data_IF_087643270408
#
_entry.id   IF_087643270408
#
_cell.length_a   1.000
_cell.length_b   1.000
_cell.length_c   1.000
_cell.angle_alpha   90.00
_cell.angle_beta   90.00
_cell.angle_gamma   90.00
#
_symmetry.space_group_name_H-M   'P 1'
#
loop_
_entity.id
_entity.type
_entity.pdbx_description
1 polymer ?
#
# COMPACT_ATOMS: atom_id res chain seq x y z
N UNK A 1 -24.12 38.83 -41.11
CA UNK A 1 -22.49 38.25 -40.58
C UNK A 1 -22.59 37.94 -38.95
N UNK A 2 -23.12 39.14 -38.25
CA UNK A 2 -21.92 38.73 -36.73
C UNK A 2 -23.02 38.14 -36.26
N UNK A 3 -24.45 37.92 -36.35
CA UNK A 3 -25.68 37.09 -35.30
C UNK A 3 -25.51 35.53 -35.68
N UNK A 4 -24.71 35.19 -36.59
CA UNK A 4 -24.53 33.68 -37.36
C UNK A 4 -23.60 32.90 -36.76
N UNK A 5 -22.39 33.92 -36.61
CA UNK A 5 -21.40 33.53 -35.54
C UNK A 5 -21.40 33.66 -34.43
N UNK A 6 -22.33 33.79 -33.65
CA UNK A 6 -22.94 34.05 -32.17
C UNK A 6 -23.44 32.76 -32.08
N UNK A 7 -24.31 32.65 -33.06
CA UNK A 7 -25.10 30.99 -32.94
C UNK A 7 -24.60 30.05 -33.08
N UNK A 8 -23.59 30.08 -34.40
CA UNK A 8 -22.49 28.96 -34.17
C UNK A 8 -21.86 28.47 -33.01
N UNK A 9 -20.87 29.26 -32.20
CA UNK A 9 -20.73 29.37 -31.41
C UNK A 9 -21.04 29.01 -30.23
N UNK A 10 -22.68 29.29 -30.20
CA UNK A 10 -23.11 28.95 -28.95
C UNK A 10 -23.67 27.12 -29.22
N UNK A 11 -23.94 27.18 -30.29
CA UNK A 11 -24.29 25.77 -30.76
C UNK A 11 -22.73 24.66 -30.74
N UNK A 12 -21.91 25.17 -30.95
CA UNK A 12 -20.60 24.37 -30.47
C UNK A 12 -20.68 24.13 -28.74
N UNK A 13 -20.38 25.45 -28.05
CA UNK A 13 -20.36 25.48 -26.68
C UNK A 13 -21.26 23.95 -26.43
N UNK A 14 -22.61 24.13 -26.65
CA UNK A 14 -23.58 23.02 -26.03
C UNK A 14 -23.06 22.05 -26.85
N UNK A 15 -22.29 21.52 -27.62
CA UNK A 15 -22.07 20.13 -28.40
C UNK A 15 -21.37 19.83 -27.81
N UNK A 16 -20.34 20.78 -26.78
CA UNK A 16 -18.85 20.31 -26.71
C UNK A 16 -19.32 20.16 -24.56
N UNK A 17 -20.45 20.60 -24.55
CA UNK A 17 -20.92 20.58 -23.19
C UNK A 17 -21.39 19.13 -23.11
N UNK A 18 -21.91 18.96 -23.86
CA UNK A 18 -23.08 17.39 -24.39
C UNK A 18 -22.12 16.41 -24.20
N UNK A 19 -20.91 16.39 -24.99
CA UNK A 19 -19.90 15.96 -24.96
C UNK A 19 -18.97 14.93 -23.59
N UNK A 20 -18.65 16.29 -23.14
CA UNK A 20 -18.23 15.78 -21.67
C UNK A 20 -19.25 15.63 -20.25
N UNK A 21 -20.58 15.78 -20.71
CA UNK A 21 -21.76 15.01 -20.08
C UNK A 21 -21.81 13.86 -20.06
N UNK A 22 -21.56 13.23 -21.73
CA UNK A 22 -21.71 12.00 -22.00
C UNK A 22 -20.75 11.12 -21.53
N UNK A 23 -19.66 11.99 -21.65
CA UNK A 23 -18.36 11.27 -21.35
C UNK A 23 -18.53 11.08 -19.69
N UNK A 24 -18.62 11.66 -19.20
CA UNK A 24 -18.45 11.67 -17.84
C UNK A 24 -19.69 10.79 -17.22
N UNK A 25 -20.61 10.43 -17.70
CA UNK A 25 -21.87 9.34 -17.19
C UNK A 25 -21.52 8.33 -17.81
N UNK A 26 -20.77 7.88 -19.21
CA UNK A 26 -20.08 6.67 -19.29
C UNK A 26 -19.32 6.48 -18.83
N UNK A 27 -17.98 7.55 -18.27
CA UNK A 27 -17.13 6.83 -17.43
C UNK A 27 -17.42 6.20 -15.68
N UNK A 28 -18.58 7.22 -15.28
CA UNK A 28 -19.25 6.82 -14.61
C UNK A 28 -20.29 5.10 -14.47
N UNK A 29 -20.71 4.90 -15.78
CA UNK A 29 -21.41 3.98 -15.82
C UNK A 29 -20.42 2.32 -15.96
N UNK A 30 -19.28 2.98 -16.85
CA UNK A 30 -18.74 1.80 -16.97
C UNK A 30 -17.63 1.38 -15.92
N UNK A 31 -17.89 2.46 -14.58
CA UNK A 31 -17.46 1.87 -13.27
C UNK A 31 -18.24 0.33 -13.23
N UNK A 32 -17.89 -0.27 -13.78
CA UNK A 32 -18.47 -2.10 -13.61
C UNK A 32 -18.43 -2.59 -12.42
N UNK A 33 -19.01 -3.36 -12.11
CA UNK A 33 -19.14 -3.87 -10.99
C UNK A 33 -17.83 -4.70 -10.58
N UNK A 34 -16.51 -4.40 -10.51
CA UNK A 34 -14.87 -5.19 -10.13
C UNK A 34 -15.46 -5.61 -8.96
N UNK A 35 -15.58 -6.92 -8.68
CA UNK A 35 -15.41 -7.01 -7.06
C UNK A 35 -15.13 -6.47 -6.17
N UNK A 36 -14.95 -5.76 -5.05
CA UNK A 36 -13.84 -5.10 -4.10
C UNK A 36 -12.55 -5.48 -4.20
N UNK A 37 -13.31 -6.87 -3.62
CA UNK A 37 -11.47 -8.07 -3.59
C UNK A 37 -10.40 -7.33 -4.61
N UNK A 38 -11.31 -7.49 -6.08
CA UNK A 38 -10.18 -7.58 -7.51
C UNK A 38 -9.69 -6.01 -7.44
N UNK A 39 -10.67 -5.09 -6.99
CA UNK A 39 -10.39 -3.90 -6.72
C UNK A 39 -9.20 -3.41 -6.20
N UNK A 40 -9.39 -4.50 -4.46
CA UNK A 40 -8.42 -4.23 -3.36
C UNK A 40 -7.21 -4.63 -4.05
N UNK A 41 -6.82 -5.72 -4.77
CA UNK A 41 -5.94 -6.24 -5.14
C UNK A 41 -5.11 -5.33 -6.08
N UNK A 42 -5.85 -4.98 -7.26
CA UNK A 42 -5.47 -4.08 -7.88
C UNK A 42 -4.80 -2.99 -7.91
N UNK A 43 -5.53 -2.34 -6.62
CA UNK A 43 -4.79 -1.12 -5.94
C UNK A 43 -3.99 -1.22 -5.37
N UNK A 44 -3.76 -2.03 -4.42
CA UNK A 44 -2.32 -2.74 -3.89
C UNK A 44 -1.31 -2.48 -4.52
N UNK A 45 -1.59 -3.52 -5.51
CA UNK A 45 -0.34 -4.01 -6.62
C UNK A 45 0.03 -2.25 -7.36
N UNK A 46 -0.76 -1.55 -7.78
CA UNK A 46 -0.31 -0.06 -8.14
C UNK A 46 0.40 0.63 -7.32
N UNK A 47 -0.07 0.34 -5.67
CA UNK A 47 0.66 1.15 -4.45
C UNK A 47 1.52 0.93 -4.40
N UNK A 48 2.09 -0.34 -4.36
CA UNK A 48 3.54 -1.05 -4.17
C UNK A 48 4.29 -0.22 -5.07
N UNK A 49 4.27 -0.01 -6.55
CA UNK A 49 4.77 -0.03 -7.58
C UNK A 49 5.23 1.62 -7.19
N UNK A 50 4.36 2.45 -6.59
CA UNK A 50 4.86 3.53 -6.29
C UNK A 50 5.19 3.87 -4.83
N UNK A 51 5.22 2.63 -4.08
CA UNK A 51 5.71 3.01 -2.74
C UNK A 51 7.28 2.56 -2.48
N UNK A 52 8.08 1.86 -4.27
CA UNK A 52 9.45 1.41 -4.33
C UNK A 52 10.06 2.38 -4.88
N UNK A 53 11.34 2.47 -4.43
CA UNK A 53 12.66 3.40 -5.10
C UNK A 53 12.94 3.10 -6.56
N UNK A 54 12.89 1.68 -6.94
CA UNK A 54 12.90 1.22 -8.10
C UNK A 54 12.11 0.23 -8.44
N UNK A 55 11.19 1.10 -9.17
CA UNK A 55 9.80 0.26 -9.53
C UNK A 55 9.49 -1.04 -10.46
N UNK A 56 11.06 -0.40 -11.53
CA UNK A 56 11.75 -1.93 -12.30
C UNK A 56 12.48 -2.86 -12.06
N UNK A 57 12.88 -2.60 -10.71
CA UNK A 57 12.93 -4.08 -10.10
C UNK A 57 12.01 -4.74 -9.67
N UNK A 58 10.85 -4.72 -9.64
CA UNK A 58 10.44 -4.90 -8.40
C UNK A 58 9.72 -6.24 -9.07
N UNK A 59 9.95 -7.61 -8.47
CA UNK A 59 9.28 -9.20 -8.77
C UNK A 59 8.30 -9.20 -7.53
N UNK A 60 6.95 -9.84 -8.07
CA UNK A 60 6.03 -9.91 -7.16
C UNK A 60 6.15 -11.79 -7.13
N UNK A 61 5.82 -12.23 -5.84
CA UNK A 61 6.18 -13.44 -5.74
C UNK A 61 4.98 -14.08 -4.94
N UNK A 62 4.23 -13.34 -4.67
CA UNK A 62 2.81 -13.98 -3.71
C UNK A 62 1.93 -12.10 -3.85
N UNK A 63 0.70 -12.41 -4.31
CA UNK A 63 -0.29 -11.55 -3.36
C UNK A 63 -1.39 -12.20 -2.88
N UNK A 64 -1.93 -11.79 -1.60
CA UNK A 64 -2.83 -12.79 -0.52
C UNK A 64 -4.14 -12.44 -1.25
N UNK A 65 -4.78 -12.88 -0.90
CA UNK A 65 -6.63 -12.63 -0.98
C UNK A 65 -6.89 -11.45 -0.46
N UNK A 66 -7.19 -10.82 -0.39
CA UNK A 66 -8.31 -9.88 0.38
C UNK A 66 -8.88 -10.00 1.32
N UNK A 67 -8.51 -10.12 2.63
CA UNK A 67 -8.90 -9.72 3.55
C UNK A 67 -9.76 -8.80 4.15
N UNK A 68 -10.84 -9.15 4.95
CA UNK A 68 -11.91 -8.00 5.39
C UNK A 68 -11.52 -7.81 7.13
N UNK A 69 -11.28 -6.44 6.65
CA UNK A 69 -10.96 -5.13 8.08
C UNK A 69 -12.01 -5.10 8.73
N UNK A 70 -12.10 -5.04 10.21
CA UNK A 70 -13.08 -5.09 11.33
C UNK A 70 -12.59 -4.07 12.42
N UNK A 71 -13.55 -2.99 12.23
CA UNK A 71 -13.31 -1.77 13.08
C UNK A 71 -11.49 -1.22 12.41
N UNK A 72 -10.99 -0.65 13.85
CA UNK A 72 -9.58 -0.38 13.92
C UNK A 72 -8.57 -1.34 13.97
N UNK A 73 -8.78 -2.31 14.18
CA UNK A 73 -7.59 -3.56 14.21
C UNK A 73 -7.39 -4.23 13.04
N UNK A 74 -6.52 -3.25 12.03
CA UNK A 74 -6.48 -3.97 11.24
C UNK A 74 -5.46 -4.99 11.02
N UNK A 75 -4.61 -5.59 12.11
CA UNK A 75 -3.62 -6.68 12.21
C UNK A 75 -4.11 -7.27 13.34
N UNK A 76 -4.38 -8.61 13.15
CA UNK A 76 -4.77 -10.08 13.94
C UNK A 76 -3.61 -10.11 15.44
N UNK A 77 -4.07 -10.60 16.29
CA UNK A 77 -3.18 -11.32 17.30
C UNK A 77 -1.69 -11.98 16.81
N UNK A 78 -2.45 -12.91 15.83
CA UNK A 78 -1.38 -14.22 14.92
C UNK A 78 -0.31 -13.30 14.05
N UNK A 79 -1.09 -12.48 13.34
CA UNK A 79 -0.41 -11.56 12.64
C UNK A 79 0.59 -10.46 13.30
N UNK A 80 0.43 -10.44 14.35
CA UNK A 80 1.40 -9.35 15.56
C UNK A 80 2.24 -10.13 15.90
N UNK A 81 2.12 -11.65 16.47
CA UNK A 81 2.98 -12.41 16.79
C UNK A 81 3.90 -12.65 15.04
N UNK A 82 3.60 -13.11 14.21
CA UNK A 82 4.34 -13.39 12.94
C UNK A 82 5.00 -12.05 12.45
N UNK A 83 4.97 -10.95 12.62
CA UNK A 83 5.81 -9.49 12.18
C UNK A 83 6.55 -9.69 13.44
N UNK A 84 6.22 -9.32 14.78
CA UNK A 84 7.05 -9.59 15.81
C UNK A 84 8.69 -11.07 15.41
N UNK A 85 8.23 -12.12 15.76
CA UNK A 85 9.39 -13.09 14.84
C UNK A 85 10.13 -12.61 13.45
N UNK A 86 9.40 -12.04 12.89
CA UNK A 86 9.88 -11.50 11.68
C UNK A 86 11.13 -10.18 11.71
N UNK A 87 10.63 -9.40 12.96
CA UNK A 87 11.42 -8.74 13.28
C UNK A 87 12.78 -8.67 13.96
N UNK A 88 12.27 -10.18 14.84
CA UNK A 88 13.51 -10.66 15.67
C UNK A 88 15.02 -11.28 15.09
N UNK A 89 13.99 -12.15 13.78
CA UNK A 89 15.16 -12.14 12.56
C UNK A 89 15.77 -11.39 11.86
N UNK A 90 15.28 -10.13 11.65
CA UNK A 90 16.12 -8.85 10.81
C UNK A 90 17.15 -8.21 12.06
N UNK A 91 16.46 -8.46 13.70
CA UNK A 91 17.50 -7.89 14.56
C UNK A 91 18.82 -8.94 14.55
N UNK A 92 18.23 -10.34 14.90
CA UNK A 92 19.58 -11.56 14.92
C UNK A 92 20.60 -10.59 13.41
N UNK A 93 20.37 -10.79 12.23
CA UNK A 93 20.76 -10.34 11.05
C UNK A 93 21.98 -9.22 11.69
N UNK A 94 21.21 -8.37 11.93
CA UNK A 94 21.91 -6.84 12.03
C UNK A 94 22.89 -6.84 13.36
N UNK A 95 22.78 -7.67 14.54
CA UNK A 95 23.56 -7.89 15.22
C UNK A 95 25.11 -9.10 14.76
N UNK A 96 24.58 -9.84 14.07
CA UNK A 96 25.41 -10.83 13.93
C UNK A 96 26.83 -10.21 13.05
N UNK A 97 25.60 -9.32 11.39
CA UNK A 97 26.61 -8.80 10.85
C UNK A 97 27.73 -7.66 11.49
N UNK A 98 27.24 -6.73 12.74
CA UNK A 98 27.51 -6.11 13.11
C UNK A 98 28.41 -6.09 14.59
N UNK A 99 28.23 -7.14 14.76
CA UNK A 99 29.46 -8.14 15.78
C UNK A 99 28.71 -7.36 17.37
N UNK A 100 27.45 -7.45 17.30
CA UNK A 100 26.81 -6.54 18.24
C UNK A 100 26.86 -5.36 18.35
N UNK A 101 26.73 -4.56 17.25
CA UNK A 101 27.22 -2.98 17.50
C UNK A 101 28.60 -2.60 17.41
N UNK A 102 29.47 -3.23 17.80
CA UNK A 102 31.10 -2.50 17.70
C UNK A 102 31.63 -2.66 16.12
N UNK A 103 30.99 -3.12 14.88
CA UNK A 103 31.87 -2.87 14.17
C UNK A 103 30.43 -2.39 13.39
N UNK A 104 29.77 -1.57 13.74
CA UNK A 104 29.05 -0.69 13.24
C UNK A 104 29.04 -0.01 11.52
N UNK A 105 29.30 -0.12 10.82
CA UNK A 105 29.80 1.03 9.54
C UNK A 105 28.13 1.65 9.05
N UNK A 106 28.33 3.01 9.48
CA UNK A 106 27.58 3.92 9.11
C UNK A 106 27.57 4.09 7.77
N UNK A 107 28.41 4.10 7.06
CA UNK A 107 28.81 3.87 5.66
C UNK A 107 27.95 2.74 4.92
N UNK A 108 27.31 2.07 5.52
CA UNK A 108 27.00 0.58 4.97
C UNK A 108 25.16 1.46 4.69
N UNK A 109 25.42 1.61 3.59
CA UNK A 109 23.40 2.05 3.16
C UNK A 109 22.91 0.76 3.09
N UNK A 110 22.81 -0.67 2.74
CA UNK A 110 21.38 -1.53 3.02
C UNK A 110 21.79 -1.59 4.71
N UNK A 111 22.55 -1.68 4.90
CA UNK A 111 22.63 -1.81 6.66
C UNK A 111 21.30 -1.06 7.62
N UNK A 112 21.82 0.44 6.90
CA UNK A 112 21.43 1.75 7.25
C UNK A 112 19.72 1.87 7.09
N UNK A 113 19.12 1.25 5.63
CA UNK A 113 17.68 0.80 5.22
C UNK A 113 17.11 -0.29 5.79
N UNK A 114 18.14 -1.18 6.01
CA UNK A 114 17.39 -2.53 7.19
C UNK A 114 16.86 -2.28 8.01
N UNK A 115 17.50 -1.15 8.78
CA UNK A 115 17.21 -0.87 10.01
C UNK A 115 16.00 0.67 10.09
N UNK A 116 16.06 1.22 9.49
CA UNK A 116 15.11 2.53 8.74
C UNK A 116 13.90 1.65 8.70
N UNK A 117 13.57 0.57 7.91
CA UNK A 117 12.69 0.04 7.72
C UNK A 117 12.09 -1.17 8.91
N UNK A 118 13.18 -1.64 9.65
CA UNK A 118 12.62 -2.32 10.97
C UNK A 118 12.07 -1.42 11.92
N UNK A 119 12.87 -0.01 11.95
CA UNK A 119 12.13 1.02 13.15
C UNK A 119 10.88 1.35 12.60
N UNK A 120 10.44 1.43 11.07
CA UNK A 120 9.04 1.99 10.88
C UNK A 120 7.99 0.59 10.80
N UNK A 121 8.45 -0.51 11.30
CA UNK A 121 7.41 -1.45 11.03
C UNK A 121 6.95 -1.63 12.94
N UNK A 122 8.18 -1.43 14.05
CA UNK A 122 7.72 -1.19 15.00
C UNK A 122 7.19 -0.11 15.38
N UNK A 123 7.42 1.11 14.83
CA UNK A 123 6.47 2.11 15.33
C UNK A 123 5.04 1.72 15.08
N UNK A 124 4.27 1.18 13.62
CA UNK A 124 3.45 0.73 13.19
C UNK A 124 2.89 -0.73 14.34
N UNK A 125 3.45 -1.69 14.80
CA UNK A 125 3.02 -2.21 16.01
C UNK A 125 2.71 -1.39 17.22
N UNK A 126 3.74 -0.58 17.80
CA UNK A 126 3.09 0.33 18.59
C UNK A 126 1.92 0.68 18.79
N UNK A 127 2.01 1.35 17.59
CA UNK A 127 0.50 2.31 17.37
C UNK A 127 -0.58 1.21 16.97
N UNK A 128 -0.86 0.09 16.65
CA UNK A 128 -1.96 -0.46 17.18
C UNK A 128 -2.31 -1.50 18.39
N UNK A 129 -1.05 -1.61 19.27
CA UNK A 129 -1.22 -1.87 20.57
C UNK A 129 -2.31 -1.30 21.33
N UNK A 130 -2.04 0.02 21.03
CA UNK A 130 -2.71 0.92 21.97
C UNK A 130 -4.22 0.79 21.77
N UNK A 131 -4.55 0.42 20.86
CA UNK A 131 -6.30 0.36 20.17
C UNK A 131 -6.99 -0.46 20.79
N UNK A 132 -6.98 -1.34 21.86
CA UNK A 132 -7.24 -2.26 22.33
C UNK A 132 -8.51 -1.44 23.15
N UNK A 133 -9.82 -1.50 22.11
CA UNK A 133 -11.50 -0.87 22.53
C UNK A 133 -12.22 -2.14 22.46
N UNK A 134 -12.56 -2.42 23.92
CA UNK A 134 -13.32 -3.13 24.37
C UNK A 134 -14.36 -3.16 24.22
N UNK A 135 -15.19 -4.15 23.88
CA UNK A 135 -16.18 -4.72 23.26
C UNK A 135 -17.49 -3.88 22.53
N UNK A 136 -16.94 -3.44 21.35
CA UNK A 136 -18.04 -2.58 20.59
C UNK A 136 -18.46 -3.90 19.25
N UNK A 137 -19.15 -4.14 19.12
CA UNK A 137 -19.44 -5.03 17.64
C UNK A 137 -18.80 -4.11 16.79
N UNK A 138 -17.16 -4.74 16.00
CA UNK A 138 -16.49 -4.20 15.36
C UNK A 138 -17.34 -4.21 14.14
N UNK A 139 -17.58 -3.14 13.17
CA UNK A 139 -18.11 -3.39 12.01
C UNK A 139 -17.02 -3.18 10.76
N UNK A 140 -17.54 -3.79 9.84
CA UNK A 140 -16.82 -3.73 8.57
C UNK A 140 -16.07 -2.64 8.14
N UNK A 141 -14.99 -2.11 7.97
CA UNK A 141 -13.83 -1.32 8.11
C UNK A 141 -13.19 -1.07 6.37
N UNK A 142 -13.02 -2.06 6.15
CA UNK A 142 -12.15 -2.20 4.58
C UNK A 142 -11.48 -3.46 4.17
N UNK A 143 -10.47 -3.62 3.74
CA UNK A 143 -9.87 -4.46 2.82
C UNK A 143 -7.96 -4.50 3.55
N UNK A 144 -7.77 -5.82 3.50
CA UNK A 144 -6.02 -5.95 3.69
C UNK A 144 -6.17 -6.79 2.57
N UNK A 145 -4.59 -6.33 1.62
CA UNK A 145 -3.71 -6.93 1.16
C UNK A 145 -2.51 -7.33 1.30
N UNK A 146 -1.56 -8.12 1.43
CA UNK A 146 -0.67 -8.87 1.71
C UNK A 146 0.17 -8.77 0.10
N UNK A 147 1.41 -8.20 -0.34
CA UNK A 147 2.63 -8.59 -1.14
C UNK A 147 3.78 -8.77 -0.78
N UNK A 148 3.99 -10.53 -1.38
CA UNK A 148 5.73 -10.49 -1.16
C UNK A 148 6.00 -10.33 -2.47
N UNK A 149 7.33 -9.30 -2.23
CA UNK A 149 8.13 -8.87 -3.38
C UNK A 149 9.83 -9.16 -3.45
N UNK A 150 10.65 -8.61 -4.27
CA UNK A 150 11.73 -8.23 -4.29
C UNK A 150 12.11 -7.02 -5.26
N UNK A 151 12.88 -6.35 -4.54
CA UNK A 151 12.83 -5.12 -5.42
C UNK A 151 14.75 -4.85 -5.03
N UNK A 152 14.83 -3.77 -5.69
CA UNK A 152 16.55 -3.26 -5.21
C UNK A 152 16.19 -1.55 -4.85
N UNK A 153 17.02 -1.67 -3.90
CA UNK A 153 17.30 -0.66 -3.04
C UNK A 153 18.22 0.90 -4.22
N UNK A 154 17.95 1.83 -3.57
CA UNK A 154 18.64 3.26 -4.47
C UNK A 154 20.23 2.47 -4.59
N UNK A 155 20.66 2.22 -4.12
CA UNK A 155 21.98 1.49 -4.16
C UNK A 155 22.53 0.39 -5.06
N UNK A 156 21.45 -0.43 -5.65
CA UNK A 156 21.16 -1.39 -6.12
C UNK A 156 21.52 -2.88 -5.37
N UNK A 157 20.94 -2.79 -3.90
CA UNK A 157 20.97 -3.65 -2.70
C UNK A 157 19.85 -4.26 -3.51
N UNK A 158 20.13 -5.98 -3.49
CA UNK A 158 18.78 -6.62 -3.89
C UNK A 158 18.19 -6.62 -2.48
N UNK A 159 16.64 -6.82 -2.16
CA UNK A 159 15.80 -6.88 -0.63
C UNK A 159 14.89 -7.85 -0.84
N UNK A 160 14.07 -8.30 0.03
CA UNK A 160 12.74 -9.10 -0.22
C UNK A 160 12.24 -8.72 1.90
N UNK A 161 10.37 -8.30 0.79
CA UNK A 161 9.89 -7.66 1.29
C UNK A 161 8.50 -8.08 1.78
N UNK A 162 7.15 -7.97 2.25
CA UNK A 162 5.92 -8.19 2.60
C UNK A 162 5.48 -6.79 2.85
N UNK A 163 4.90 -5.96 2.05
CA UNK A 163 3.93 -4.88 1.87
C UNK A 163 2.52 -4.98 1.78
N UNK A 164 2.15 -4.44 2.98
CA UNK A 164 0.88 -4.66 3.60
C UNK A 164 -0.28 -3.54 3.37
N UNK A 165 -0.96 -3.60 2.41
CA UNK A 165 -1.78 -2.29 2.12
C UNK A 165 -3.47 -2.29 2.75
N UNK A 166 -3.85 -1.76 3.87
CA UNK A 166 -5.26 -1.55 4.06
C UNK A 166 -5.77 -0.38 3.58
N UNK A 167 -7.18 -1.18 2.97
CA UNK A 167 -7.59 -0.31 2.19
C UNK A 167 -8.98 0.30 2.66
N UNK A 168 -9.98 0.77 1.95
CA UNK A 168 -11.04 1.57 2.46
C UNK A 168 -12.30 0.32 2.24
N UNK A 169 -13.51 0.26 2.20
CA UNK A 169 -14.46 -0.16 2.10
C UNK A 169 -14.89 -0.46 1.19
N UNK A 170 -14.87 0.37 -0.08
CA UNK A 170 -15.41 0.39 -1.57
C UNK A 170 -14.01 -0.20 -2.27
N UNK A 171 -12.55 -0.14 -1.41
CA UNK A 171 -11.49 -0.43 -2.35
C UNK A 171 -10.54 0.33 -3.01
N UNK A 172 -10.79 1.78 -2.71
CA UNK A 172 -10.45 2.61 -3.87
C UNK A 172 -9.40 3.44 -3.17
N UNK A 173 -9.06 3.46 -1.54
CA UNK A 173 -8.22 4.11 -1.17
C UNK A 173 -7.38 3.70 0.26
N UNK A 174 -6.18 3.94 -0.17
CA UNK A 174 -5.39 3.23 1.05
C UNK A 174 -5.27 3.94 2.09
N UNK A 175 -5.91 3.16 3.27
CA UNK A 175 -5.65 3.86 4.51
C UNK A 175 -4.84 3.96 5.49
N UNK A 176 -4.20 3.07 4.87
CA UNK A 176 -2.56 2.66 5.74
C UNK A 176 -1.84 1.55 4.80
N UNK A 177 -0.50 1.94 5.17
CA UNK A 177 0.23 0.61 4.57
C UNK A 177 1.71 1.20 5.22
N UNK A 178 2.26 -0.42 5.48
CA UNK A 178 3.97 -0.61 5.57
C UNK A 178 4.57 -1.66 5.61
N UNK A 179 5.50 -1.54 5.35
CA UNK A 179 6.52 -2.78 4.79
C UNK A 179 7.11 -4.14 6.04
N UNK A 180 7.07 -5.21 5.66
CA UNK A 180 8.08 -5.72 6.82
C UNK A 180 9.29 -6.63 5.90
N UNK A 181 10.45 -6.52 6.44
CA UNK A 181 11.59 -6.90 5.97
C UNK A 181 11.40 -8.52 5.81
N UNK A 182 11.91 -9.01 4.93
CA UNK A 182 11.71 -10.62 4.85
C UNK A 182 13.41 -10.75 4.77
N UNK A 183 13.39 -12.35 5.81
CA UNK A 183 14.98 -12.75 5.67
C UNK A 183 14.85 -13.88 4.82
#
# INVERSE_FOLDING_TARGET
MRADFVKQQKVLYLLLASLVLAGGITAFLLKDSSNPKDLAREVAEKALLASVDRPETVKIHAVSMPDSVFGRDYITQEEKMAISVAMMKVSEKVMKETDGFEKMDFGDKAMADLMERQMSVMSVIRNFASYETYNSKKQFSGWKVKIEYEAESTDGSPYRSEYWFILDKEAVCIVKSFEIPLM
#
